data_IF_256399566315
#
_entry.id   IF_256399566315
#
_cell.length_a   1.000
_cell.length_b   1.000
_cell.length_c   1.000
_cell.angle_alpha   90.00
_cell.angle_beta   90.00
_cell.angle_gamma   90.00
#
_symmetry.space_group_name_H-M   'P 1'
#
loop_
_entity.id
_entity.type
_entity.pdbx_description
1 polymer ?
#
# COMPACT_ATOMS: atom_id res chain seq x y z
N UNK A 1 12.88 -20.29 5.00
CA UNK A 1 11.69 -20.11 4.95
C UNK A 1 10.92 -19.04 3.51
N UNK A 2 11.00 -19.48 2.83
CA UNK A 2 10.11 -18.74 1.45
C UNK A 2 8.66 -18.15 1.78
N UNK A 3 8.44 -17.14 2.62
CA UNK A 3 7.73 -16.17 2.56
C UNK A 3 6.93 -16.49 1.08
N UNK A 4 5.58 -16.81 1.39
CA UNK A 4 4.74 -16.74 -0.12
C UNK A 4 4.31 -15.29 0.31
N UNK A 5 4.46 -14.48 -1.10
CA UNK A 5 4.53 -13.10 -1.16
C UNK A 5 2.77 -12.99 -1.45
N UNK A 6 2.14 -12.06 -0.37
CA UNK A 6 1.02 -11.84 -0.52
C UNK A 6 0.54 -11.33 -2.14
N UNK A 7 -0.05 -11.63 -2.90
CA UNK A 7 -0.63 -11.34 -4.13
C UNK A 7 -1.09 -9.65 -4.49
N UNK A 8 -1.74 -9.16 -3.00
CA UNK A 8 -1.28 -8.00 -3.15
C UNK A 8 -0.48 -6.85 -3.05
N UNK A 9 0.65 -7.48 -2.34
CA UNK A 9 2.23 -6.94 -2.52
C UNK A 9 2.75 -6.81 -4.10
N UNK A 10 2.42 -8.35 -4.23
CA UNK A 10 3.16 -8.27 -6.36
C UNK A 10 2.36 -7.80 -6.87
N UNK A 11 1.13 -7.11 -6.98
CA UNK A 11 0.09 -6.69 -7.67
C UNK A 11 0.46 -5.20 -7.64
N UNK A 12 0.81 -4.88 -6.57
CA UNK A 12 0.65 -3.17 -6.29
C UNK A 12 2.39 -2.77 -6.43
N UNK A 13 3.21 -3.21 -6.10
CA UNK A 13 4.73 -2.96 -6.50
C UNK A 13 4.65 -2.89 -7.73
N UNK A 14 4.57 -4.06 -8.40
CA UNK A 14 4.97 -4.36 -9.73
C UNK A 14 3.73 -3.22 -10.99
N UNK A 15 2.73 -3.12 -10.45
CA UNK A 15 2.03 -2.02 -11.30
C UNK A 15 3.00 -0.70 -10.76
N UNK A 16 3.08 -0.13 -9.83
CA UNK A 16 4.04 1.02 -9.35
C UNK A 16 5.58 1.06 -10.16
N UNK A 17 6.02 0.24 -10.46
CA UNK A 17 7.05 -0.22 -11.72
C UNK A 17 6.97 0.25 -12.34
N UNK A 18 5.73 -0.85 -13.26
CA UNK A 18 5.10 0.11 -14.28
C UNK A 18 4.61 1.30 -14.65
N UNK A 19 4.58 2.15 -13.79
CA UNK A 19 4.07 3.45 -14.07
C UNK A 19 4.70 4.49 -14.75
N UNK A 20 4.74 4.95 -15.71
CA UNK A 20 5.04 6.14 -16.23
C UNK A 20 5.35 7.34 -15.53
N UNK A 21 4.63 7.45 -14.61
CA UNK A 21 4.63 9.29 -13.75
C UNK A 21 3.78 8.20 -12.45
N UNK A 22 3.90 9.50 -11.13
CA UNK A 22 3.38 9.26 -10.36
C UNK A 22 1.94 9.93 -9.90
N UNK A 23 1.14 9.27 -10.12
CA UNK A 23 -0.17 10.38 -9.70
C UNK A 23 -0.24 10.74 -8.38
N UNK A 24 -1.09 11.45 -8.09
CA UNK A 24 -1.25 11.71 -6.94
C UNK A 24 -2.49 11.24 -6.08
N UNK A 25 -1.77 9.78 -5.82
CA UNK A 25 -2.95 8.86 -4.45
C UNK A 25 -2.54 8.74 -3.62
N UNK A 26 -3.42 8.39 -2.45
CA UNK A 26 -2.97 7.75 -1.10
C UNK A 26 -3.35 6.67 -0.97
N UNK A 27 -2.31 6.08 -0.25
CA UNK A 27 -2.85 4.03 -0.24
C UNK A 27 -2.55 3.69 1.54
N UNK A 28 -3.61 3.29 1.77
CA UNK A 28 -3.10 2.80 3.32
C UNK A 28 -2.79 1.73 3.25
N UNK A 29 -1.11 1.20 4.18
CA UNK A 29 -0.64 0.28 4.28
C UNK A 29 -0.27 -0.11 5.26
N UNK A 30 -0.28 -1.84 5.78
CA UNK A 30 -0.11 -2.27 7.07
C UNK A 30 0.64 -3.17 6.73
N UNK A 31 1.53 -4.07 7.57
CA UNK A 31 2.32 -4.75 7.72
C UNK A 31 1.59 -6.56 7.68
N UNK A 32 2.10 -7.14 6.65
CA UNK A 32 1.22 -8.62 6.69
C UNK A 32 1.50 -9.15 8.15
N UNK A 33 2.68 -8.94 8.87
CA UNK A 33 2.50 -9.96 10.33
C UNK A 33 1.63 -8.85 11.18
N UNK A 34 1.76 -7.73 11.38
CA UNK A 34 1.17 -7.16 12.25
C UNK A 34 -0.83 -7.74 12.05
N UNK A 35 -1.31 -7.94 10.21
CA UNK A 35 -2.45 -8.40 10.24
C UNK A 35 -2.32 -10.00 10.77
N UNK A 36 -1.65 -10.66 10.68
CA UNK A 36 -1.87 -12.16 11.29
C UNK A 36 -2.25 -11.98 12.92
N UNK A 37 -1.16 -11.04 13.12
CA UNK A 37 -1.24 -11.03 15.28
C UNK A 37 -2.48 -10.27 15.36
N UNK A 38 -2.93 -9.49 14.69
CA UNK A 38 -4.83 -9.12 14.84
C UNK A 38 -5.99 -9.83 14.17
N UNK A 39 -5.59 -10.84 13.86
CA UNK A 39 -6.09 -12.11 13.20
C UNK A 39 -6.40 -12.89 14.57
N UNK A 40 -5.44 -13.47 14.91
CA UNK A 40 -5.44 -13.97 16.44
C UNK A 40 -5.54 -13.55 17.45
N UNK A 41 -5.56 -12.10 17.88
CA UNK A 41 -6.28 -11.20 18.71
C UNK A 41 -7.08 -11.25 18.62
N UNK A 42 -7.95 -11.32 17.28
CA UNK A 42 -9.52 -11.44 16.95
C UNK A 42 -10.23 -12.33 17.38
N UNK A 43 -9.45 -13.52 17.08
CA UNK A 43 -9.76 -15.07 17.76
C UNK A 43 -9.67 -15.41 18.58
N UNK A 44 -9.19 -14.72 19.55
CA UNK A 44 -9.06 -14.51 21.48
C UNK A 44 -9.54 -14.12 21.69
N UNK A 45 -10.16 -12.94 21.61
CA UNK A 45 -11.05 -12.17 21.95
C UNK A 45 -12.81 -12.39 22.26
N UNK A 46 -13.17 -12.24 23.10
CA UNK A 46 -14.59 -12.74 23.11
C UNK A 46 -15.45 -11.70 22.77
N UNK A 47 -14.63 -10.61 22.62
CA UNK A 47 -15.76 -9.43 22.49
C UNK A 47 -15.18 -8.54 20.66
N UNK A 48 -14.72 -9.41 20.21
CA UNK A 48 -14.50 -9.72 18.79
C UNK A 48 -16.04 -9.77 18.12
N UNK A 49 -16.63 -10.46 18.41
CA UNK A 49 -17.51 -10.84 17.69
C UNK A 49 -18.75 -10.16 17.23
N UNK A 50 -19.08 -10.34 16.35
CA UNK A 50 -20.30 -9.49 15.31
C UNK A 50 -19.12 -8.14 15.23
N UNK A 51 -18.19 -7.74 15.46
CA UNK A 51 -17.30 -6.54 15.31
C UNK A 51 -16.20 -6.56 13.55
N UNK A 52 -16.28 -5.24 13.51
CA UNK A 52 -15.39 -5.02 11.95
C UNK A 52 -14.03 -4.36 12.52
N UNK A 53 -13.13 -4.99 11.82
CA UNK A 53 -12.46 -4.28 11.92
C UNK A 53 -11.33 -3.67 11.05
N UNK A 54 -10.88 -2.38 10.79
CA UNK A 54 -9.76 -2.11 9.34
C UNK A 54 -8.56 -2.19 10.26
N UNK A 55 -7.21 -2.31 9.58
CA UNK A 55 -6.14 -2.83 9.86
C UNK A 55 -5.36 -2.06 9.02
N UNK A 56 -4.67 -0.82 9.58
CA UNK A 56 -4.12 0.27 8.75
C UNK A 56 -2.48 0.48 9.96
N UNK A 57 -1.24 0.78 9.44
CA UNK A 57 -0.48 1.27 10.47
C UNK A 57 -0.76 2.91 9.90
N UNK A 58 -0.47 2.93 8.35
CA UNK A 58 -0.76 4.51 7.73
C UNK A 58 -1.18 5.13 6.70
N UNK A 59 -1.76 5.91 6.29
CA UNK A 59 -1.77 6.51 4.93
C UNK A 59 -0.75 7.05 4.08
N UNK A 60 0.13 6.69 3.15
CA UNK A 60 0.85 7.06 2.42
C UNK A 60 0.66 7.47 1.11
N UNK A 61 1.34 9.08 0.65
CA UNK A 61 1.29 9.35 -0.85
C UNK A 61 2.12 7.87 -2.19
N UNK A 62 1.39 8.00 -3.05
CA UNK A 62 2.33 7.33 -3.64
C UNK A 62 3.94 7.54 -3.90
N UNK A 63 4.01 8.44 -3.86
CA UNK A 63 5.47 9.48 -4.22
C UNK A 63 5.79 8.77 -2.61
N UNK A 64 5.82 9.29 -1.87
CA UNK A 64 6.52 9.08 -0.37
C UNK A 64 6.80 7.24 -0.86
N UNK A 65 6.25 6.02 -0.54
CA UNK A 65 6.39 4.89 -1.48
C UNK A 65 7.49 4.91 -2.30
N UNK A 66 7.26 5.66 -3.59
CA UNK A 66 8.23 5.84 -4.76
C UNK A 66 9.60 6.04 -4.24
N UNK A 67 9.51 6.97 -2.77
CA UNK A 67 10.88 7.27 -2.23
C UNK A 67 11.39 6.77 -1.05
N UNK A 68 10.74 5.89 -0.51
CA UNK A 68 11.18 5.14 -0.12
C UNK A 68 12.24 3.80 -0.95
N UNK A 69 11.65 3.13 -1.73
CA UNK A 69 12.12 2.27 -2.73
C UNK A 69 13.24 2.93 -3.49
N UNK A 70 13.11 3.67 -4.06
CA UNK A 70 14.22 4.89 -4.75
C UNK A 70 15.82 4.84 -3.81
N UNK A 71 15.47 5.00 -2.11
CA UNK A 71 16.14 5.61 -1.58
C UNK A 71 16.94 3.83 -1.02
N UNK A 72 16.38 3.03 -0.87
CA UNK A 72 16.32 1.48 -0.87
C UNK A 72 17.28 0.66 -2.09
N UNK A 73 17.38 1.73 -3.54
CA UNK A 73 17.98 1.05 -4.32
C UNK A 73 17.57 0.61 -5.77
N UNK A 74 15.85 0.70 -5.22
CA UNK A 74 15.56 0.84 -6.72
C UNK A 74 14.50 2.24 -7.70
N UNK A 75 15.43 2.02 -9.06
CA UNK A 75 16.18 2.78 -9.77
C UNK A 75 14.82 3.16 -10.67
N UNK A 76 14.51 2.14 -10.72
CA UNK A 76 13.00 1.80 -11.87
C UNK A 76 12.65 2.45 -11.50
N UNK A 77 11.84 3.01 -10.33
CA UNK A 77 10.50 3.49 -9.75
C UNK A 77 10.33 4.76 -10.61
N UNK A 78 9.43 4.96 -10.97
CA UNK A 78 8.77 6.69 -11.17
C UNK A 78 9.40 7.73 -10.41
N UNK A 79 9.46 8.77 -10.85
CA UNK A 79 9.69 10.19 -10.21
C UNK A 79 8.80 10.93 -10.96
N UNK A 80 8.75 11.25 -12.19
CA UNK A 80 8.05 12.24 -12.79
C UNK A 80 6.31 12.50 -12.22
N UNK A 81 5.68 13.43 -11.53
CA UNK A 81 4.51 13.77 -10.63
C UNK A 81 4.21 14.28 -11.93
N UNK A 82 2.70 14.00 -12.44
CA UNK A 82 2.06 14.85 -13.41
C UNK A 82 0.83 15.32 -12.43
N UNK A 83 0.92 16.71 -12.93
CA UNK A 83 -0.51 17.75 -12.51
C UNK A 83 -1.91 17.04 -12.52
N UNK A 84 -2.82 16.93 -11.64
CA UNK A 84 -4.37 16.20 -11.36
C UNK A 84 -4.75 16.47 -12.58
N UNK A 85 -5.06 17.87 -13.18
CA UNK A 85 -5.61 18.57 -14.32
C UNK A 85 -5.19 17.38 -15.58
N UNK A 86 -4.04 17.56 -15.71
CA UNK A 86 -3.78 16.81 -17.03
C UNK A 86 -4.06 15.24 -16.60
N UNK A 87 -4.16 14.37 -15.48
CA UNK A 87 -4.54 13.26 -15.79
C UNK A 87 -6.02 13.23 -15.96
N UNK A 88 -6.59 13.99 -15.57
CA UNK A 88 -8.13 14.09 -15.68
C UNK A 88 -8.48 14.52 -16.82
N UNK A 89 -7.93 15.18 -17.80
CA UNK A 89 -7.75 15.50 -19.10
C UNK A 89 -7.53 14.50 -19.90
N UNK A 90 -6.82 13.44 -19.72
CA UNK A 90 -6.49 11.97 -20.32
C UNK A 90 -7.31 10.95 -20.09
N UNK A 91 -7.83 11.35 -18.82
CA UNK A 91 -8.90 9.62 -18.50
C UNK A 91 -10.58 10.43 -18.95
N UNK A 92 -10.48 11.48 -19.72
CA UNK A 92 -11.79 11.92 -20.87
C UNK A 92 -11.83 10.92 -21.86
N UNK A 93 -10.53 10.70 -22.50
CA UNK A 93 -10.17 9.32 -23.69
C UNK A 93 -9.85 8.00 -23.16
N UNK A 94 -9.72 7.87 -21.93
CA UNK A 94 -8.74 6.78 -21.83
C UNK A 94 -9.81 6.35 -20.43
N UNK A 95 -10.98 5.17 -20.71
CA UNK A 95 -11.85 4.87 -19.46
C UNK A 95 -11.41 4.63 -18.25
N UNK A 96 -10.25 3.23 -18.27
CA UNK A 96 -9.13 2.63 -17.17
C UNK A 96 -8.97 3.49 -16.29
N UNK A 97 -8.39 4.84 -16.99
CA UNK A 97 -7.92 6.04 -16.06
C UNK A 97 -9.28 6.52 -15.50
N UNK A 98 -10.42 6.49 -15.75
CA UNK A 98 -11.25 7.23 -15.03
C UNK A 98 -11.10 6.87 -13.52
N UNK A 99 -11.16 5.62 -13.23
CA UNK A 99 -11.27 5.06 -12.11
C UNK A 99 -10.21 6.04 -10.84
N UNK A 100 -9.02 5.91 -11.38
CA UNK A 100 -7.69 6.68 -10.85
C UNK A 100 -7.85 8.16 -10.93
N UNK A 101 -8.55 9.05 -11.61
CA UNK A 101 -8.40 9.97 -11.82
C UNK A 101 -9.68 10.94 -11.25
N UNK A 102 -10.86 9.55 -10.37
CA UNK A 102 -11.79 10.31 -9.58
C UNK A 102 -11.26 9.97 -8.07
N UNK A 103 -10.21 9.49 -7.93
CA UNK A 103 -9.48 9.18 -6.74
C UNK A 103 -8.35 10.53 -6.51
N UNK A 104 -7.78 11.00 -7.55
CA UNK A 104 -6.73 11.88 -7.36
C UNK A 104 -6.87 13.17 -6.26
N UNK A 105 -6.11 13.17 -5.26
CA UNK A 105 -5.75 14.53 -4.52
C UNK A 105 -7.04 13.81 -2.89
N UNK A 106 -7.46 13.00 -3.38
CA UNK A 106 -8.11 11.97 -2.12
C UNK A 106 -7.35 11.62 -1.21
N UNK A 107 -7.24 11.93 0.10
CA UNK A 107 -6.72 10.90 1.26
C UNK A 107 -7.87 10.24 1.83
N UNK A 108 -7.84 8.96 1.94
CA UNK A 108 -8.81 8.08 2.62
C UNK A 108 -7.99 7.35 4.06
N UNK A 109 -8.27 8.32 5.08
CA UNK A 109 -7.67 7.58 6.24
C UNK A 109 -8.63 6.46 6.95
N UNK A 110 -7.91 5.42 7.16
CA UNK A 110 -8.68 4.31 7.44
C UNK A 110 -9.06 4.31 9.10
N UNK A 111 -9.78 4.61 9.71
CA UNK A 111 -10.58 4.58 11.15
C UNK A 111 -10.24 3.42 12.00
N UNK A 112 -8.91 3.12 12.68
CA UNK A 112 -8.49 1.78 13.07
C UNK A 112 -9.06 1.74 14.59
N UNK A 113 -9.83 2.87 14.83
CA UNK A 113 -10.46 2.82 16.62
C UNK A 113 -10.62 1.14 17.23
N UNK A 114 -11.42 0.29 16.35
CA UNK A 114 -12.09 -0.56 16.63
C UNK A 114 -11.02 -1.52 16.91
N UNK A 115 -9.87 -1.60 16.12
CA UNK A 115 -9.03 -2.52 16.68
C UNK A 115 -7.93 -2.17 17.74
N UNK A 116 -7.52 -0.96 17.64
CA UNK A 116 -7.14 -0.33 19.12
C UNK A 116 -7.73 -0.40 20.34
N UNK A 117 -9.40 -0.19 20.28
CA UNK A 117 -9.71 -0.47 21.81
C UNK A 117 -10.35 -1.79 21.85
N UNK A 118 -10.25 -2.39 20.98
CA UNK A 118 -11.15 -4.18 21.57
C UNK A 118 -10.15 -4.91 21.55
N UNK A 119 -9.00 -4.87 20.33
CA UNK A 119 -7.78 -5.92 20.10
C UNK A 119 -6.86 -5.29 21.25
N UNK A 120 -6.63 -4.09 21.23
CA UNK A 120 -5.46 -3.60 22.01
C UNK A 120 -4.50 -3.59 20.97
N UNK A 121 -4.79 -3.68 19.40
CA UNK A 121 -4.23 -3.89 18.36
C UNK A 121 -3.32 -2.51 18.27
N UNK A 122 -1.89 -2.76 18.21
CA UNK A 122 -0.86 -1.63 17.28
C UNK A 122 0.16 -1.86 16.67
N UNK A 123 0.30 -1.27 15.24
CA UNK A 123 0.87 -2.10 14.36
C UNK A 123 2.41 -1.36 14.24
N UNK A 124 3.29 -2.24 13.90
CA UNK A 124 4.55 -2.25 13.15
C UNK A 124 4.74 -1.03 12.50
N UNK A 125 5.99 -0.27 11.90
CA UNK A 125 6.14 0.55 11.11
C UNK A 125 6.49 0.06 9.65
N UNK A 126 5.26 0.13 8.47
CA UNK A 126 5.62 -0.53 7.45
C UNK A 126 7.07 -0.47 6.34
N UNK A 127 7.63 0.85 6.82
CA UNK A 127 8.78 1.39 6.04
C UNK A 127 9.64 0.53 5.70
N UNK A 128 10.37 -0.19 6.67
CA UNK A 128 10.88 -1.77 6.47
C UNK A 128 10.29 -2.66 5.80
N UNK A 129 8.64 -3.30 5.91
CA UNK A 129 8.21 -3.84 5.25
C UNK A 129 8.35 -3.65 3.71
N UNK A 130 7.99 -2.33 3.34
CA UNK A 130 7.83 -1.65 2.36
C UNK A 130 8.85 -2.44 1.08
N UNK A 131 10.23 -2.54 2.37
CA UNK A 131 11.67 -2.38 1.03
C UNK A 131 11.63 -3.71 1.35
N UNK A 132 11.31 -4.87 2.08
CA UNK A 132 11.34 -5.93 2.20
C UNK A 132 10.42 -6.75 1.10
N UNK A 133 9.43 -6.14 1.04
CA UNK A 133 8.25 -6.48 -0.39
C UNK A 133 9.23 -6.85 -1.65
N UNK A 134 9.86 -5.30 -1.73
CA UNK A 134 10.84 -4.91 -3.14
C UNK A 134 11.54 -6.08 -2.95
N UNK A 135 12.69 -6.16 -2.09
CA UNK A 135 13.37 -7.26 -2.24
C UNK A 135 13.37 -8.44 -2.45
N UNK A 136 12.21 -9.12 -2.03
CA UNK A 136 11.42 -10.65 -2.55
C UNK A 136 11.12 -10.87 -3.91
N UNK A 137 10.62 -9.49 -4.77
CA UNK A 137 10.49 -9.54 -5.70
C UNK A 137 11.52 -9.12 -6.54
N UNK A 138 12.18 -8.65 -6.41
CA UNK A 138 13.54 -8.66 -6.94
C UNK A 138 14.09 -9.98 -6.98
N UNK A 139 14.31 -10.51 -5.88
CA UNK A 139 15.21 -12.11 -5.84
C UNK A 139 14.18 -13.11 -6.34
N UNK A 140 12.71 -12.91 -6.75
CA UNK A 140 12.11 -13.80 -7.47
C UNK A 140 12.54 -13.19 -8.84
N UNK A 141 12.97 -12.27 -9.29
CA UNK A 141 13.16 -11.89 -10.41
C UNK A 141 11.52 -10.96 -11.24
N UNK A 142 10.85 -10.89 -10.51
CA UNK A 142 9.36 -9.87 -10.64
C UNK A 142 10.17 -8.37 -10.88
N UNK A 143 10.81 -7.98 -10.10
CA UNK A 143 11.31 -6.71 -10.44
C UNK A 143 13.02 -6.49 -10.97
N UNK A 144 13.33 -5.11 -11.67
CA UNK A 144 14.68 -5.11 -11.97
C UNK A 144 14.88 -3.94 -11.24
N UNK A 145 16.50 -4.20 -10.97
CA UNK A 145 16.86 -2.35 -10.10
C UNK A 145 17.46 -1.58 -10.95
#
# INVERSE_FOLDING_TARGET
>A
MTGVLSMSNRVTIKKIFSLPFIPDLSISVVGVQDVAEAHVMAMENNNATGNRFLLSEKTIKLKELCDILFKAGYKKVPRFHIPNFLLKLVAIFIPSLRLIASRLGSVETLYTKNANNILEWYPKSVDSEIVNSAKQLYDVGILKK
#
